data_IF_511642208919
#
_entry.id   IF_511642208919
#
_cell.length_a   1.000
_cell.length_b   1.000
_cell.length_c   1.000
_cell.angle_alpha   90.00
_cell.angle_beta   90.00
_cell.angle_gamma   90.00
#
_symmetry.space_group_name_H-M   'P 1'
#
loop_
_entity.id
_entity.type
_entity.pdbx_description
1 polymer ?
#
# COMPACT_ATOMS: atom_id res chain seq x y z
N UNK A 1 -2.93 22.19 -9.70
CA UNK A 1 -3.76 21.61 -10.47
C UNK A 1 -4.29 22.30 -11.70
N UNK A 2 -5.59 22.79 -11.46
CA UNK A 2 -5.94 23.52 -12.51
C UNK A 2 -5.20 24.62 -13.53
N UNK A 3 -4.40 25.00 -12.82
CA UNK A 3 -3.44 26.22 -14.17
C UNK A 3 -2.90 25.54 -15.07
N UNK A 4 -2.68 23.93 -14.65
CA UNK A 4 -1.68 23.60 -15.67
C UNK A 4 -2.46 22.71 -17.24
N UNK A 5 -1.83 22.77 -18.02
CA UNK A 5 -2.71 22.31 -19.42
C UNK A 5 -3.59 21.16 -19.02
N UNK A 6 -4.89 20.71 -19.72
CA UNK A 6 -5.45 20.11 -19.17
C UNK A 6 -4.92 18.29 -19.55
N UNK A 7 -4.97 18.63 -20.95
CA UNK A 7 -3.66 17.00 -20.92
C UNK A 7 -3.28 16.29 -20.13
N UNK A 8 -2.59 17.11 -18.94
CA UNK A 8 -1.69 16.83 -18.00
C UNK A 8 -2.93 16.16 -16.85
N UNK A 9 -4.02 16.69 -16.42
CA UNK A 9 -4.69 16.38 -15.10
C UNK A 9 -5.23 14.64 -15.01
N UNK A 10 -5.26 14.03 -16.11
CA UNK A 10 -5.72 12.59 -15.49
C UNK A 10 -4.02 11.93 -15.14
N UNK A 11 -3.30 12.17 -15.41
CA UNK A 11 -2.03 11.66 -14.71
C UNK A 11 -1.73 12.60 -13.08
N UNK A 12 -2.26 13.67 -13.10
CA UNK A 12 -2.29 14.31 -11.65
C UNK A 12 -2.97 14.03 -10.48
N UNK A 13 -4.46 13.54 -11.56
CA UNK A 13 -4.98 12.72 -10.70
C UNK A 13 -5.10 11.59 -10.34
N UNK A 14 -4.29 10.72 -11.43
CA UNK A 14 -3.59 9.73 -10.95
C UNK A 14 -2.55 9.97 -9.51
N UNK A 15 -1.86 10.67 -9.88
CA UNK A 15 -0.36 10.79 -8.95
C UNK A 15 -1.05 11.10 -7.78
N UNK A 16 -1.88 11.78 -7.91
CA UNK A 16 -2.28 12.72 -6.43
C UNK A 16 -3.44 12.08 -5.69
N UNK A 17 -3.92 11.02 -6.32
CA UNK A 17 -5.67 10.38 -6.93
C UNK A 17 -6.53 11.57 -5.78
N UNK A 18 -6.42 12.60 -6.26
CA UNK A 18 -7.55 13.46 -5.99
C UNK A 18 -8.23 13.75 -7.26
N UNK A 19 -9.01 13.39 -7.86
CA UNK A 19 -9.79 13.96 -8.78
C UNK A 19 -10.08 15.45 -9.08
N UNK A 20 -10.28 16.13 -10.01
CA UNK A 20 -10.67 17.74 -10.37
C UNK A 20 -12.33 17.34 -10.50
N UNK A 21 -12.85 18.09 -9.91
CA UNK A 21 -14.88 18.25 -10.20
C UNK A 21 -15.03 18.15 -11.44
N UNK A 22 -14.32 18.19 -12.89
CA UNK A 22 -14.68 18.37 -13.70
C UNK A 22 -14.45 16.67 -14.49
N UNK A 23 -13.52 16.02 -14.01
CA UNK A 23 -13.57 14.51 -14.02
C UNK A 23 -14.31 13.56 -13.81
N UNK A 24 -15.36 14.30 -12.93
CA UNK A 24 -16.68 13.19 -12.38
C UNK A 24 -17.57 12.98 -12.72
N UNK A 25 -17.58 14.40 -14.24
CA UNK A 25 -18.65 14.63 -15.10
C UNK A 25 -18.19 13.54 -16.36
N UNK A 26 -17.19 13.14 -16.54
CA UNK A 26 -16.69 12.10 -17.61
C UNK A 26 -15.71 11.12 -16.96
N UNK A 27 -16.13 10.67 -16.24
CA UNK A 27 -14.87 9.50 -15.32
C UNK A 27 -14.27 8.67 -16.53
N UNK A 28 -13.03 8.69 -16.73
CA UNK A 28 -12.34 7.66 -17.37
C UNK A 28 -12.91 6.25 -16.62
N UNK A 29 -13.25 4.98 -17.73
CA UNK A 29 -13.61 3.65 -17.08
C UNK A 29 -12.35 3.01 -17.50
N UNK A 30 -11.51 3.02 -16.19
CA UNK A 30 -10.96 1.91 -15.72
C UNK A 30 -11.27 0.59 -15.58
N UNK A 31 -10.96 -0.70 -15.69
CA UNK A 31 -11.27 -2.21 -16.06
C UNK A 31 -9.99 -2.68 -14.97
N UNK A 32 -10.30 -3.67 -14.79
CA UNK A 32 -9.44 -4.76 -13.80
C UNK A 32 -8.12 -5.34 -14.83
N UNK A 33 -8.37 -5.09 -15.91
CA UNK A 33 -7.52 -5.22 -16.69
C UNK A 33 -6.61 -4.42 -16.84
N UNK A 34 -6.99 -3.08 -17.02
CA UNK A 34 -6.40 -1.90 -17.18
C UNK A 34 -4.98 -1.85 -16.04
N UNK A 35 -5.82 -2.19 -14.77
CA UNK A 35 -4.56 -2.38 -13.96
C UNK A 35 -3.22 -3.15 -13.86
N UNK A 36 -4.42 -4.54 -14.23
CA UNK A 36 -3.25 -5.99 -14.61
C UNK A 36 -1.54 -4.90 -15.51
N UNK A 37 -2.50 -4.31 -16.49
CA UNK A 37 -1.54 -3.59 -17.79
C UNK A 37 -0.68 -2.99 -16.66
N UNK A 38 -0.69 -2.02 -16.16
CA UNK A 38 -0.41 -1.15 -15.56
C UNK A 38 0.89 -1.62 -14.49
N UNK A 39 0.53 -2.63 -13.63
CA UNK A 39 1.29 -3.49 -12.99
C UNK A 39 2.38 -4.78 -13.56
N UNK A 40 1.86 -5.16 -14.50
CA UNK A 40 2.67 -5.93 -15.55
C UNK A 40 3.79 -4.90 -16.62
N UNK A 41 3.49 -3.92 -16.60
CA UNK A 41 4.21 -2.66 -17.59
C UNK A 41 5.31 -2.40 -16.72
N UNK A 42 4.98 -2.09 -15.34
CA UNK A 42 5.96 -1.74 -14.43
C UNK A 42 6.34 -2.32 -13.76
N UNK A 43 6.24 -3.75 -13.57
CA UNK A 43 7.10 -5.47 -13.24
C UNK A 43 8.22 -5.49 -14.51
N UNK A 44 7.56 -5.19 -15.73
CA UNK A 44 8.62 -5.54 -16.83
C UNK A 44 9.73 -4.63 -17.43
N UNK A 45 9.37 -3.75 -17.27
CA UNK A 45 10.01 -2.10 -17.19
C UNK A 45 11.14 -2.25 -16.33
N UNK A 46 10.74 -2.47 -14.85
CA UNK A 46 11.36 -2.74 -13.67
C UNK A 46 12.56 -3.70 -13.90
N UNK A 47 12.41 -4.91 -13.97
CA UNK A 47 13.47 -5.73 -14.42
C UNK A 47 14.19 -5.50 -15.53
N UNK A 48 13.32 -4.93 -16.61
CA UNK A 48 14.25 -4.66 -18.03
C UNK A 48 15.32 -3.35 -17.36
N UNK A 49 15.04 -2.59 -16.24
CA UNK A 49 16.11 -2.04 -15.77
C UNK A 49 16.91 -1.84 -14.58
N UNK A 50 16.21 -3.09 -13.85
CA UNK A 50 17.16 -3.37 -13.03
C UNK A 50 18.19 -4.32 -13.93
N UNK A 51 18.11 -4.90 -15.02
CA UNK A 51 19.04 -5.87 -15.50
C UNK A 51 20.19 -4.85 -15.71
N UNK A 52 19.44 -3.96 -16.88
CA UNK A 52 20.58 -3.08 -17.52
C UNK A 52 21.50 -2.10 -16.61
N UNK A 53 21.19 -1.92 -15.18
CA UNK A 53 21.69 -1.11 -14.35
C UNK A 53 22.84 -2.57 -13.28
N UNK A 54 22.33 -3.49 -13.40
CA UNK A 54 23.27 -4.61 -12.97
C UNK A 54 24.21 -5.13 -14.17
N UNK A 55 23.95 -5.15 -15.58
CA UNK A 55 25.16 -5.10 -16.24
C UNK A 55 26.43 -4.12 -16.89
N UNK A 56 25.28 -2.69 -16.21
CA UNK A 56 26.23 -2.27 -16.82
C UNK A 56 26.77 -1.40 -15.39
N UNK A 57 26.75 -2.06 -14.05
CA UNK A 57 26.88 -1.46 -12.85
C UNK A 57 26.58 0.12 -12.63
N UNK A 58 25.72 -0.02 -13.01
CA UNK A 58 24.88 1.44 -13.36
C UNK A 58 23.48 1.37 -11.96
N UNK A 59 23.68 2.09 -10.63
CA UNK A 59 22.93 2.52 -9.79
C UNK A 59 21.74 3.50 -10.63
N UNK A 60 22.00 4.37 -11.94
CA UNK A 60 20.68 5.13 -12.24
C UNK A 60 19.75 4.12 -13.16
N UNK A 61 20.12 3.21 -13.28
CA UNK A 61 19.41 2.33 -13.96
C UNK A 61 18.86 1.47 -13.16
N UNK A 62 19.66 1.00 -12.19
CA UNK A 62 18.88 0.06 -11.12
C UNK A 62 17.89 0.49 -10.26
N UNK A 63 18.40 1.75 -9.71
CA UNK A 63 17.47 1.97 -8.65
C UNK A 63 15.93 2.42 -8.83
N UNK A 64 16.17 2.99 -10.16
CA UNK A 64 14.51 3.44 -10.46
C UNK A 64 13.51 1.74 -11.20
N UNK A 65 14.66 1.30 -12.08
CA UNK A 65 14.35 -0.07 -11.93
C UNK A 65 13.75 -0.89 -11.24
N UNK A 66 14.42 -0.99 -9.88
CA UNK A 66 13.75 -1.84 -8.63
C UNK A 66 13.07 -1.34 -8.45
N UNK A 67 12.40 0.02 -7.95
CA UNK A 67 11.18 1.06 -7.63
C UNK A 67 10.10 0.84 -8.24
N UNK A 68 10.46 0.56 -9.70
CA UNK A 68 9.19 -0.18 -10.48
C UNK A 68 8.60 -1.11 -10.57
N UNK A 69 9.75 -2.23 -10.42
CA UNK A 69 9.87 -3.91 -10.05
C UNK A 69 9.15 -4.19 -8.80
N UNK A 70 9.17 -3.43 -7.86
CA UNK A 70 8.41 -3.39 -6.36
C UNK A 70 7.35 -3.49 -6.79
N UNK A 71 7.03 -1.89 -6.65
CA UNK A 71 6.25 -1.29 -6.95
C UNK A 71 5.02 -1.59 -7.82
N UNK A 72 5.08 -2.51 -8.83
CA UNK A 72 4.11 -2.60 -10.04
C UNK A 72 4.06 -4.58 -9.35
N UNK A 73 4.80 -5.06 -8.47
CA UNK A 73 4.77 -6.31 -8.05
C UNK A 73 3.47 -6.02 -6.75
N UNK A 74 3.97 -5.09 -6.06
CA UNK A 74 2.62 -4.09 -4.90
C UNK A 74 1.39 -3.86 -5.88
N UNK A 75 1.34 -3.03 -6.60
CA UNK A 75 0.37 -2.97 -7.68
C UNK A 75 -0.67 -4.40 -7.83
N UNK A 76 0.25 -4.73 -8.29
CA UNK A 76 -0.86 -6.19 -8.77
C UNK A 76 -1.55 -7.02 -7.01
N UNK A 77 -0.75 -6.96 -6.38
CA UNK A 77 -1.03 -7.29 -5.00
C UNK A 77 -2.23 -6.65 -4.69
N UNK A 78 -2.39 -5.11 -4.43
CA UNK A 78 -3.37 -4.43 -3.81
C UNK A 78 -4.17 -4.26 -4.64
N UNK A 79 -4.18 -3.91 -5.78
CA UNK A 79 -5.17 -3.94 -7.49
C UNK A 79 -6.13 -5.29 -7.67
N UNK A 80 -5.26 -6.51 -7.64
CA UNK A 80 -6.07 -7.36 -8.09
C UNK A 80 -5.77 -8.67 -7.01
N UNK A 81 -4.73 -8.95 -6.30
CA UNK A 81 -5.04 -10.05 -5.52
C UNK A 81 -6.18 -9.98 -4.67
N UNK A 82 -5.75 -8.54 -3.87
CA UNK A 82 -6.63 -8.00 -2.75
C UNK A 82 -8.03 -8.15 -3.40
N UNK A 83 -9.02 -7.43 -4.82
CA UNK A 83 -9.95 -7.41 -4.91
C UNK A 83 -10.83 -9.05 -5.42
N UNK A 84 -9.36 -10.07 -5.89
CA UNK A 84 -9.76 -11.17 -5.87
C UNK A 84 -10.09 -12.00 -4.48
N UNK A 85 -9.84 -11.14 -3.12
CA UNK A 85 -10.11 -11.72 -1.86
C UNK A 85 -11.72 -11.26 -1.39
N UNK A 86 -12.09 -10.28 -1.97
CA UNK A 86 -13.19 -9.57 -2.06
C UNK A 86 -14.42 -10.25 -3.02
N UNK A 87 -13.77 -11.42 -4.32
CA UNK A 87 -14.44 -12.20 -4.97
C UNK A 87 -14.95 -11.05 -6.00
N UNK A 88 -14.27 -9.56 -6.17
CA UNK A 88 -14.40 -8.60 -7.30
C UNK A 88 -13.95 -8.21 -8.56
N UNK A 89 -13.12 -9.23 -8.91
CA UNK A 89 -12.15 -9.45 -9.93
C UNK A 89 -13.12 -10.07 -11.29
N UNK A 90 -13.22 -11.09 -10.94
CA UNK A 90 -14.27 -12.12 -11.65
C UNK A 90 -15.58 -12.72 -11.06
N UNK A 91 -16.59 -12.63 -12.11
CA UNK A 91 -17.66 -13.73 -11.93
C UNK A 91 -17.31 -14.77 -11.35
N UNK A 92 -16.83 -15.20 -11.26
CA UNK A 92 -16.44 -16.71 -10.31
C UNK A 92 -15.70 -16.46 -8.92
N UNK A 93 -16.24 -17.22 -7.97
CA UNK A 93 -15.41 -17.21 -6.92
C UNK A 93 -14.19 -18.23 -7.04
N UNK A 94 -14.43 -19.17 -7.93
CA UNK A 94 -13.24 -20.17 -8.54
C UNK A 94 -11.73 -19.36 -9.32
N UNK A 95 -12.20 -18.24 -10.20
CA UNK A 95 -11.27 -17.78 -11.00
C UNK A 95 -10.86 -16.47 -9.86
N UNK A 96 -11.34 -16.11 -8.78
CA UNK A 96 -11.10 -15.32 -8.12
C UNK A 96 -9.97 -16.13 -6.97
N UNK A 97 -10.13 -17.03 -6.71
CA UNK A 97 -9.45 -17.63 -5.86
C UNK A 97 -7.90 -18.11 -6.66
N UNK A 98 -8.33 -18.76 -7.51
CA UNK A 98 -7.09 -19.04 -8.78
C UNK A 98 -6.08 -17.99 -8.71
N UNK A 99 -6.19 -16.97 -8.91
CA UNK A 99 -6.36 -15.95 -9.64
C UNK A 99 -4.84 -15.01 -8.39
N UNK A 100 -5.74 -15.48 -7.42
CA UNK A 100 -5.35 -14.77 -5.90
C UNK A 100 -3.93 -15.81 -6.05
N UNK A 101 -4.24 -17.10 -5.82
CA UNK A 101 -3.18 -17.95 -5.55
C UNK A 101 -2.17 -17.94 -6.72
N UNK A 102 -2.30 -17.41 -7.64
CA UNK A 102 -0.89 -17.26 -9.15
C UNK A 102 -0.21 -16.15 -8.57
N UNK A 103 -0.90 -15.22 -8.11
CA UNK A 103 -0.28 -13.76 -7.85
C UNK A 103 0.64 -13.80 -6.54
N UNK A 104 0.18 -14.68 -5.67
CA UNK A 104 0.66 -15.08 -4.20
C UNK A 104 1.92 -15.86 -4.79
N UNK A 105 1.48 -16.70 -5.56
CA UNK A 105 2.93 -17.77 -5.46
C UNK A 105 4.05 -17.08 -6.58
N UNK A 106 3.78 -16.23 -7.58
CA UNK A 106 4.64 -15.52 -8.09
C UNK A 106 5.77 -14.87 -7.70
N UNK A 107 5.08 -14.05 -6.79
CA UNK A 107 6.03 -12.90 -5.83
C UNK A 107 5.80 -13.28 -4.35
N UNK A 108 5.67 -14.88 -4.28
CA UNK A 108 5.95 -15.60 -2.87
C UNK A 108 5.43 -14.65 -1.43
N UNK A 109 4.09 -14.01 -1.95
CA UNK A 109 3.37 -13.22 -1.29
C UNK A 109 2.78 -14.19 -0.47
N UNK A 110 2.21 -13.33 1.34
CA UNK A 110 1.45 -14.31 1.99
C UNK A 110 0.25 -15.24 0.89
N UNK A 111 0.41 -16.76 1.62
CA UNK A 111 -0.29 -17.66 1.17
C UNK A 111 -1.69 -17.05 1.12
N UNK A 112 -2.24 -17.07 -0.23
CA UNK A 112 -3.48 -16.44 -0.44
C UNK A 112 -4.60 -16.71 0.20
N UNK A 113 -4.82 -18.44 0.97
CA UNK A 113 -5.94 -18.43 1.39
C UNK A 113 -6.00 -17.77 2.56
N UNK A 114 -4.69 -17.86 3.34
CA UNK A 114 -4.17 -16.96 4.71
C UNK A 114 -4.17 -15.43 4.60
N UNK A 115 -3.95 -15.37 3.26
CA UNK A 115 -4.10 -13.42 3.03
C UNK A 115 -5.78 -12.87 3.18
N UNK A 116 -6.60 -14.04 2.38
CA UNK A 116 -7.52 -14.07 2.43
C UNK A 116 -8.40 -14.03 3.67
N UNK A 117 -8.46 -15.05 4.27
CA UNK A 117 -8.87 -14.59 5.70
C UNK A 117 -8.92 -13.99 6.65
N UNK A 118 -7.01 -13.16 7.09
CA UNK A 118 -6.84 -12.41 7.71
C UNK A 118 -7.35 -10.56 6.91
N UNK A 119 -6.95 -10.60 6.02
CA UNK A 119 -7.61 -9.49 5.14
C UNK A 119 -9.47 -9.58 5.58
N UNK A 120 -10.10 -10.48 5.41
CA UNK A 120 -11.29 -10.12 5.73
C UNK A 120 -11.81 -9.51 7.33
N UNK A 121 -11.14 -10.33 8.29
CA UNK A 121 -10.78 -10.09 9.75
C UNK A 121 -10.26 -8.25 9.83
N UNK A 122 -9.48 -7.65 8.68
CA UNK A 122 -8.81 -6.52 8.99
C UNK A 122 -10.42 -5.72 8.31
N UNK A 123 -11.28 -6.15 7.60
CA UNK A 123 -12.46 -5.32 7.32
C UNK A 123 -13.71 -5.17 8.53
N UNK A 124 -13.19 -5.98 9.99
CA UNK A 124 -14.51 -5.77 10.95
C UNK A 124 -13.99 -4.96 11.80
N UNK A 125 -14.81 -4.26 12.00
CA UNK A 125 -14.58 -3.13 13.19
C UNK A 125 -14.30 -3.99 14.81
N UNK A 126 -14.47 -5.12 15.02
CA UNK A 126 -13.96 -6.20 15.93
C UNK A 126 -13.05 -6.48 15.85
N UNK A 127 -11.84 -6.40 15.36
CA UNK A 127 -10.45 -7.05 14.57
C UNK A 127 -9.68 -6.05 14.39
N UNK A 128 -10.17 -5.20 13.59
CA UNK A 128 -8.95 -4.11 13.18
C UNK A 128 -8.58 -3.65 14.10
N UNK A 129 -6.86 -3.39 13.92
CA UNK A 129 -6.42 -2.25 15.41
C UNK A 129 -6.38 -3.11 16.80
N UNK A 130 -6.58 -4.41 16.60
CA UNK A 130 -6.20 -5.39 17.62
C UNK A 130 -5.42 -5.89 17.32
N UNK A 131 -5.03 -7.37 18.19
CA UNK A 131 -4.01 -8.53 18.07
C UNK A 131 -4.25 -9.41 16.57
N UNK A 132 -5.75 -9.00 16.53
CA UNK A 132 -6.20 -10.57 15.45
C UNK A 132 -5.58 -9.44 13.79
N UNK A 133 -5.35 -8.26 14.06
CA UNK A 133 -5.39 -7.64 12.98
C UNK A 133 -3.69 -7.66 12.54
N UNK A 134 -3.48 -7.56 11.35
CA UNK A 134 -2.16 -7.87 10.94
C UNK A 134 -1.14 -6.76 10.39
N UNK A 135 -2.14 -5.40 10.40
CA UNK A 135 -1.50 -4.38 10.58
C UNK A 135 -0.80 -3.89 11.68
N UNK A 136 -1.70 -3.81 12.93
CA UNK A 136 -1.32 -3.71 14.14
C UNK A 136 -0.32 -4.27 14.30
N UNK A 137 -0.17 -6.02 14.39
CA UNK A 137 1.00 -6.65 14.93
C UNK A 137 2.18 -6.38 14.21
N UNK A 138 1.78 -5.88 12.37
CA UNK A 138 3.25 -5.81 12.08
C UNK A 138 3.99 -4.55 12.42
N UNK A 139 2.95 -3.54 13.05
CA UNK A 139 3.90 -2.59 13.13
C UNK A 139 4.17 -2.18 14.60
N UNK A 140 3.68 -3.33 15.71
CA UNK A 140 4.30 -3.24 17.07
C UNK A 140 5.04 -4.42 17.06
N UNK A 141 5.62 -5.44 16.41
CA UNK A 141 6.10 -6.97 16.04
C UNK A 141 7.39 -6.75 15.31
N UNK A 142 6.80 -5.89 14.28
CA UNK A 142 8.07 -5.71 13.25
C UNK A 142 8.63 -4.34 13.11
N UNK A 143 8.02 -3.51 13.27
CA UNK A 143 8.57 -2.59 13.65
C UNK A 143 8.67 -1.70 15.44
N UNK A 144 8.29 -2.45 15.86
CA UNK A 144 8.55 -2.30 17.52
C UNK A 144 7.80 -1.01 17.59
N UNK A 145 6.99 -0.43 17.34
CA UNK A 145 5.82 0.72 17.72
C UNK A 145 5.10 0.46 18.82
N UNK A 146 5.47 1.43 19.69
CA UNK A 146 4.61 1.75 21.51
C UNK A 146 3.69 2.64 20.84
N UNK A 147 2.95 2.84 21.76
CA UNK A 147 2.19 4.09 22.00
C UNK A 147 2.64 4.93 23.01
N UNK A 148 3.72 4.58 23.58
CA UNK A 148 3.98 5.16 24.57
C UNK A 148 5.18 5.89 23.86
N UNK A 149 5.89 5.27 22.56
CA UNK A 149 7.02 6.27 21.86
C UNK A 149 6.87 7.84 21.70
N UNK A 150 7.94 8.20 21.83
CA UNK A 150 7.85 10.03 20.97
C UNK A 150 7.88 9.82 19.50
N UNK A 151 7.05 10.80 18.84
CA UNK A 151 6.60 10.89 17.48
C UNK A 151 8.16 10.37 16.77
N UNK A 152 9.46 11.16 17.03
CA UNK A 152 10.85 10.99 16.42
C UNK A 152 10.72 9.60 16.72
N UNK A 153 11.04 8.71 18.04
CA UNK A 153 11.41 7.26 17.86
C UNK A 153 10.48 6.84 17.01
N UNK A 154 8.96 6.77 17.03
CA UNK A 154 7.84 6.22 15.93
C UNK A 154 8.74 5.94 14.32
N UNK A 155 9.36 7.45 14.16
CA UNK A 155 9.72 7.91 13.09
C UNK A 155 10.82 6.85 12.65
N UNK A 156 12.41 6.57 13.42
CA UNK A 156 13.26 6.46 13.23
C UNK A 156 13.08 4.77 13.51
N UNK A 157 12.49 4.30 14.17
CA UNK A 157 11.68 2.74 14.42
C UNK A 157 11.52 2.29 12.72
N UNK A 158 10.62 3.00 12.16
CA UNK A 158 10.03 2.96 11.12
C UNK A 158 11.12 2.78 10.09
N UNK A 159 11.98 3.94 10.06
CA UNK A 159 13.33 3.54 9.17
C UNK A 159 14.30 2.64 9.46
N UNK A 160 14.38 2.25 10.27
CA UNK A 160 14.98 1.42 11.06
C UNK A 160 14.69 0.17 10.58
N UNK A 161 13.56 -0.24 10.94
CA UNK A 161 12.65 -1.36 10.54
C UNK A 161 12.87 -2.02 8.89
N UNK A 162 12.33 -0.62 8.04
CA UNK A 162 12.34 -0.67 6.63
C UNK A 162 13.34 -1.20 6.28
N UNK A 163 14.86 -0.54 6.64
CA UNK A 163 16.19 -1.01 5.89
C UNK A 163 16.95 -1.78 6.64
N UNK A 164 16.55 -2.28 7.48
CA UNK A 164 17.04 -3.31 8.66
C UNK A 164 17.43 -4.69 7.60
N UNK A 165 18.55 -5.35 7.60
CA UNK A 165 19.05 -6.31 7.26
C UNK A 165 18.39 -7.59 7.60
N UNK A 166 18.79 -7.28 8.85
CA UNK A 166 17.86 -8.66 9.89
C UNK A 166 16.51 -8.56 10.05
N UNK A 167 15.68 -7.48 9.46
CA UNK A 167 13.84 -7.24 9.71
C UNK A 167 13.75 -7.49 8.24
N UNK A 168 14.29 -7.34 7.15
CA UNK A 168 14.38 -8.13 5.97
C UNK A 168 14.40 -9.23 5.71
N UNK A 169 15.42 -10.08 6.55
CA UNK A 169 15.90 -11.61 6.61
C UNK A 169 14.35 -12.34 7.37
N UNK A 170 14.24 -11.47 7.94
CA UNK A 170 13.29 -12.59 9.08
C UNK A 170 11.99 -12.34 8.37
N UNK A 171 11.49 -11.24 8.03
CA UNK A 171 10.35 -11.32 6.98
C UNK A 171 10.23 -12.01 5.63
N UNK A 172 11.63 -11.98 5.23
CA UNK A 172 11.47 -13.07 3.73
C UNK A 172 11.57 -14.15 3.89
N UNK A 173 12.78 -15.13 5.36
CA UNK A 173 12.35 -16.15 5.64
C UNK A 173 10.72 -16.77 6.33
N UNK A 174 10.29 -15.88 7.11
CA UNK A 174 8.83 -15.88 7.52
C UNK A 174 7.90 -16.13 6.29
N UNK A 175 7.62 -15.66 4.92
CA UNK A 175 7.58 -15.68 3.76
C UNK A 175 7.44 -16.60 3.32
N UNK A 176 8.76 -17.31 3.37
CA UNK A 176 9.05 -18.14 2.51
C UNK A 176 8.64 -19.76 3.31
N UNK A 177 8.25 -19.47 4.31
CA UNK A 177 8.02 -20.87 5.29
C UNK A 177 6.66 -20.62 5.22
N UNK A 178 5.73 -19.61 5.58
CA UNK A 178 4.43 -19.73 5.36
C UNK A 178 3.86 -19.84 4.32
N UNK A 179 4.84 -19.68 3.01
CA UNK A 179 4.15 -20.81 1.62
C UNK A 179 4.59 -22.04 1.85
N UNK A 180 6.01 -22.37 2.67
CA UNK A 180 5.82 -23.46 2.37
C UNK A 180 5.11 -24.47 3.38
N UNK A 181 4.97 -24.08 4.15
CA UNK A 181 4.28 -24.82 5.53
C UNK A 181 2.60 -24.14 5.05
N UNK A 182 2.08 -23.80 4.10
CA UNK A 182 0.45 -23.26 3.84
C UNK A 182 -0.28 -24.71 4.34
N UNK A 183 -1.69 -24.36 4.70
CA UNK A 183 -2.40 -25.24 4.74
C UNK A 183 -2.71 -26.57 3.24
N UNK A 184 -2.60 -25.93 2.37
CA UNK A 184 -3.06 -26.16 0.86
C UNK A 184 -1.91 -26.88 0.42
N UNK A 185 -1.53 -28.12 0.65
CA UNK A 185 -0.81 -28.91 0.50
C UNK A 185 0.26 -28.83 -1.58
N UNK A 186 -0.83 -28.59 -1.87
CA UNK A 186 -1.29 -28.46 -3.65
C UNK A 186 -0.34 -27.00 -3.84
N UNK A 187 -0.73 -26.27 -3.46
CA UNK A 187 -0.35 -24.94 -3.82
C UNK A 187 0.73 -24.57 -2.52
N UNK A 188 1.05 -24.85 -1.85
CA UNK A 188 2.46 -24.58 -1.36
C UNK A 188 3.50 -25.41 -2.30
N UNK A 189 3.55 -26.95 -2.66
CA UNK A 189 4.37 -27.36 -3.34
C UNK A 189 4.52 -26.77 -5.03
N UNK A 190 3.08 -26.48 -5.52
CA UNK A 190 3.59 -25.47 -6.33
C UNK A 190 4.06 -24.24 -6.68
N UNK A 191 3.80 -22.99 -5.33
CA UNK A 191 5.00 -22.08 -5.24
C UNK A 191 6.18 -22.59 -5.47
N UNK A 192 6.64 -23.40 -3.85
CA UNK A 192 7.96 -23.78 -4.15
C UNK A 192 8.34 -24.59 -5.47
N UNK A 193 8.15 -25.16 -6.25
CA UNK A 193 8.55 -25.89 -7.17
C UNK A 193 8.67 -24.69 -8.24
N UNK A 194 7.76 -24.09 -8.34
CA UNK A 194 7.76 -22.42 -9.23
C UNK A 194 8.74 -21.71 -9.09
N UNK A 195 9.25 -21.29 -7.66
CA UNK A 195 10.20 -20.35 -7.04
C UNK A 195 11.85 -21.53 -7.69
N UNK A 196 12.06 -23.21 -7.19
CA UNK A 196 12.97 -24.11 -7.35
C UNK A 196 13.25 -23.61 -8.73
N UNK A 197 12.35 -24.08 -10.03
CA UNK A 197 12.29 -23.59 -11.41
C UNK A 197 13.17 -22.85 -11.94
N UNK A 198 12.43 -21.73 -11.17
CA UNK A 198 12.89 -20.20 -12.14
C UNK A 198 14.49 -19.99 -11.48
N UNK A 199 14.77 -20.66 -10.03
CA UNK A 199 15.74 -20.32 -8.98
C UNK A 199 17.54 -21.68 -10.35
N UNK A 200 16.84 -22.47 -10.30
CA UNK A 200 17.15 -23.61 -11.24
C UNK A 200 18.05 -23.06 -12.56
N UNK A 201 16.28 -22.72 -13.25
CA UNK A 201 16.55 -22.03 -14.80
C UNK A 201 17.66 -20.76 -14.84
N UNK A 202 17.55 -20.06 -13.95
CA UNK A 202 18.65 -18.93 -14.08
C UNK A 202 19.94 -18.68 -13.92
N UNK A 203 20.22 -20.15 -13.07
CA UNK A 203 21.18 -20.56 -12.63
C UNK A 203 21.93 -21.62 -14.12
N UNK A 204 21.18 -22.60 -15.02
CA UNK A 204 21.35 -23.16 -15.81
C UNK A 204 21.75 -22.09 -17.03
N UNK A 205 21.00 -21.00 -17.29
CA UNK A 205 21.07 -19.65 -18.28
C UNK A 205 22.66 -19.11 -17.92
N UNK A 206 22.74 -19.04 -16.61
CA UNK A 206 24.27 -18.12 -16.21
C UNK A 206 24.02 -16.77 -16.31
N UNK A 207 22.42 -16.87 -16.05
CA UNK A 207 21.76 -15.37 -15.06
C UNK A 207 21.64 -15.45 -14.17
N UNK A 208 22.04 -16.83 -12.70
CA UNK A 208 21.79 -16.00 -11.35
C UNK A 208 21.64 -15.40 -10.74
N UNK A 209 22.91 -14.28 -10.99
CA UNK A 209 23.23 -12.91 -10.45
C UNK A 209 22.09 -11.95 -10.93
N UNK A 210 21.75 -11.97 -11.96
CA UNK A 210 20.92 -10.77 -12.81
C UNK A 210 19.35 -11.16 -12.35
N UNK A 211 19.14 -12.46 -12.30
CA UNK A 211 17.82 -12.98 -11.62
C UNK A 211 17.85 -12.19 -9.89
N UNK A 212 18.86 -12.62 -9.65
CA UNK A 212 18.64 -11.78 -8.20
C UNK A 212 18.44 -10.70 -8.19
N UNK A 213 19.60 -9.92 -8.91
CA UNK A 213 19.24 -8.14 -8.81
C UNK A 213 18.12 -7.94 -9.44
N UNK A 214 17.39 -8.35 -10.08
CA UNK A 214 16.17 -7.88 -11.07
C UNK A 214 15.15 -8.64 -10.10
N UNK A 215 14.99 -9.89 -10.01
CA UNK A 215 13.77 -10.36 -9.67
C UNK A 215 13.70 -10.39 -7.80
N UNK A 216 14.78 -11.33 -7.57
CA UNK A 216 14.59 -11.78 -5.66
C UNK A 216 14.62 -10.31 -5.09
N UNK A 217 15.72 -9.57 -5.33
CA UNK A 217 15.96 -8.37 -4.37
C UNK A 217 13.99 -7.55 -4.88
N UNK A 218 13.85 -7.24 -5.70
CA UNK A 218 12.65 -6.51 -5.63
C UNK A 218 11.61 -6.91 -5.00
N UNK A 219 11.34 -8.51 -5.28
CA UNK A 219 10.16 -9.57 -4.40
C UNK A 219 10.67 -9.50 -3.06
N UNK A 220 11.32 -9.47 -2.24
CA UNK A 220 11.67 -9.59 -1.09
C UNK A 220 12.03 -8.24 -0.07
N UNK A 221 13.08 -7.60 -0.75
CA UNK A 221 13.54 -5.88 -0.51
C UNK A 221 12.73 -5.20 -0.63
N UNK A 222 12.36 -5.09 -1.74
CA UNK A 222 11.42 -3.86 -2.10
C UNK A 222 10.12 -3.97 -1.40
N UNK A 223 9.46 -5.18 -2.00
CA UNK A 223 8.34 -5.61 -1.10
C UNK A 223 8.26 -4.81 0.53
N UNK A 224 9.15 -5.22 1.08
CA UNK A 224 9.53 -5.00 2.46
C UNK A 224 9.62 -3.86 3.02
N UNK A 225 10.15 -3.46 2.21
CA UNK A 225 10.37 -1.03 2.41
C UNK A 225 8.92 -1.02 1.97
N UNK A 226 8.87 -1.26 0.51
CA UNK A 226 7.15 -0.94 0.51
C UNK A 226 6.15 -0.62 1.55
N UNK A 227 6.00 -2.20 2.11
CA UNK A 227 5.09 -1.99 3.15
C UNK A 227 4.96 -2.01 4.27
N UNK A 228 6.73 -1.61 4.56
CA UNK A 228 6.67 -1.19 6.04
C UNK A 228 6.31 0.03 6.05
N UNK A 229 6.36 1.15 5.15
CA UNK A 229 6.14 2.60 5.19
C UNK A 229 4.75 2.62 4.35
N UNK A 230 4.19 1.51 4.04
CA UNK A 230 2.40 1.82 3.22
C UNK A 230 1.55 1.58 5.11
N UNK A 231 1.79 0.80 5.13
CA UNK A 231 1.25 -0.09 6.72
C UNK A 231 1.24 1.28 7.73
N UNK A 232 2.29 1.92 7.79
CA UNK A 232 1.96 2.99 8.85
C UNK A 232 1.38 4.13 8.12
N UNK A 233 0.62 4.39 6.58
CA UNK A 233 0.17 5.51 6.49
C UNK A 233 -1.55 4.81 6.31
N UNK A 234 -1.52 3.31 6.82
CA UNK A 234 -2.87 2.76 5.99
C UNK A 234 -4.53 3.26 7.55
N UNK A 235 -3.63 3.30 8.25
CA UNK A 235 -4.79 3.32 9.34
C UNK A 235 -4.94 4.13 10.60
N UNK A 236 -5.59 4.98 10.85
CA UNK A 236 -5.80 5.87 12.05
C UNK A 236 -6.16 5.09 13.31
N UNK A 237 -5.43 5.82 14.36
CA UNK A 237 -6.58 5.87 15.59
C UNK A 237 -7.50 6.71 15.84
N UNK A 238 -9.19 6.38 16.03
CA UNK A 238 -9.84 7.14 16.60
C UNK A 238 -9.79 7.64 18.10
N UNK A 239 -10.74 8.43 18.57
CA UNK A 239 -10.81 8.62 20.26
C UNK A 239 -11.35 7.55 20.70
N UNK A 240 -10.66 6.95 21.92
CA UNK A 240 -11.07 6.08 22.78
C UNK A 240 -12.04 5.69 22.99
N UNK A 241 -13.25 6.55 23.58
CA UNK A 241 -15.00 6.13 23.51
C UNK A 241 -15.18 5.27 22.07
N UNK A 242 -14.39 5.52 20.70
CA UNK A 242 -14.82 5.13 19.26
C UNK A 242 -14.15 3.39 19.09
N UNK A 243 -12.63 3.59 19.91
CA UNK A 243 -11.67 2.20 19.94
C UNK A 243 -12.80 1.22 20.61
N UNK A 244 -13.45 2.02 21.99
CA UNK A 244 -14.50 1.16 23.12
C UNK A 244 -15.57 0.30 22.34
N UNK A 245 -16.52 1.47 21.81
CA UNK A 245 -17.70 1.04 21.11
C UNK A 245 -17.67 0.30 19.76
N UNK A 246 -16.49 0.61 18.77
CA UNK A 246 -16.01 -0.72 17.81
C UNK A 246 -17.54 -0.59 16.45
N UNK A 247 -18.57 0.87 17.28
CA UNK A 247 -19.73 0.69 16.25
C UNK A 247 -18.94 1.00 14.93
N UNK A 248 -20.21 1.95 13.95
CA UNK A 248 -19.90 2.39 12.81
C UNK A 248 -19.27 3.22 12.26
N UNK A 249 -19.11 4.46 13.58
CA UNK A 249 -18.23 5.68 13.93
C UNK A 249 -16.32 4.58 13.93
N UNK A 250 -16.56 3.64 13.85
CA UNK A 250 -15.42 2.83 13.97
C UNK A 250 -14.40 2.74 12.85
N UNK A 251 -15.07 2.45 11.80
CA UNK A 251 -15.08 2.16 10.39
C UNK A 251 -14.59 3.67 9.92
N UNK A 252 -15.34 4.26 10.52
CA UNK A 252 -15.43 5.92 9.58
C UNK A 252 -13.51 6.44 10.07
N UNK A 253 -13.84 6.58 11.09
CA UNK A 253 -12.36 7.44 11.81
C UNK A 253 -11.11 6.55 11.55
N UNK A 254 -11.05 5.24 11.69
CA UNK A 254 -10.13 4.29 11.24
C UNK A 254 -9.30 4.36 10.28
N UNK A 255 -10.12 5.21 9.47
CA UNK A 255 -9.18 5.28 8.26
C UNK A 255 -9.23 6.57 7.45
N UNK A 256 -8.23 6.97 6.44
CA UNK A 256 -8.50 8.41 5.85
C UNK A 256 -7.69 8.09 4.74
N UNK A 257 -7.94 9.33 3.50
CA UNK A 257 -6.89 9.11 2.08
C UNK A 257 -6.06 9.34 3.16
N UNK A 258 -4.64 9.63 1.96
CA UNK A 258 -3.54 9.80 1.91
C UNK A 258 -3.03 10.54 0.64
N UNK A 259 -3.58 11.57 0.43
CA UNK A 259 -3.30 12.36 -1.03
C UNK A 259 -1.71 12.53 -1.26
N UNK A 260 -1.41 12.58 -2.72
CA UNK A 260 -0.09 12.92 -2.92
C UNK A 260 0.02 14.25 -3.17
N UNK A 261 1.09 14.81 -2.96
CA UNK A 261 2.04 16.00 -3.39
C UNK A 261 1.60 17.31 -2.15
N UNK A 262 1.64 18.41 -2.93
CA UNK A 262 1.75 19.66 -1.85
C UNK A 262 1.30 20.83 -2.83
N UNK A 263 0.70 21.61 -2.26
CA UNK A 263 0.02 23.32 -3.06
C UNK A 263 1.77 23.68 -3.95
N UNK A 264 1.35 24.29 -4.74
CA UNK A 264 1.63 25.49 -5.85
C UNK A 264 1.83 26.60 -5.17
N UNK A 265 2.85 26.86 -3.98
CA UNK A 265 2.63 28.39 -2.92
C UNK A 265 3.94 29.46 -4.05
N UNK A 266 2.88 30.39 -4.27
CA UNK A 266 3.49 31.20 -5.41
C UNK A 266 3.14 32.46 -5.06
N UNK A 267 3.78 33.39 -4.36
CA UNK A 267 3.22 34.90 -4.36
C UNK A 267 2.82 35.30 -5.17
N UNK A 268 1.45 36.31 -4.90
CA UNK A 268 0.98 36.77 -6.31
C UNK A 268 1.66 37.82 -6.98
N UNK A 269 2.29 38.66 -6.32
CA UNK A 269 3.52 39.93 -7.44
C UNK A 269 5.02 39.08 -7.49
N UNK A 270 5.22 37.83 -7.40
CA UNK A 270 6.44 37.73 -7.68
C UNK A 270 7.08 37.74 -9.23
N UNK A 271 7.77 38.01 -8.96
CA UNK A 271 8.78 38.32 -10.62
C UNK A 271 9.04 37.30 -11.26
N UNK A 272 9.08 37.75 -12.46
CA UNK A 272 9.40 35.69 -13.45
C UNK A 272 10.14 34.62 -12.84
N UNK A 273 11.26 35.36 -12.53
CA UNK A 273 12.18 34.23 -12.10
C UNK A 273 11.77 33.78 -10.62
N UNK A 274 11.65 34.18 -9.93
CA UNK A 274 10.64 33.46 -8.60
C UNK A 274 9.79 32.68 -8.95
N UNK A 275 9.10 33.16 -10.00
CA UNK A 275 7.49 32.17 -10.40
C UNK A 275 7.88 30.53 -10.92
N UNK A 276 9.11 31.04 -11.97
CA UNK A 276 10.16 30.02 -12.67
C UNK A 276 10.55 29.17 -11.45
N UNK A 277 11.55 29.81 -10.77
CA UNK A 277 11.88 28.85 -9.46
C UNK A 277 11.23 28.23 -8.56
N UNK A 278 9.90 28.72 -8.38
CA UNK A 278 8.81 28.12 -7.16
C UNK A 278 8.18 26.62 -8.20
N UNK A 279 8.13 27.07 -9.56
CA UNK A 279 7.71 25.95 -10.47
C UNK A 279 8.62 24.63 -10.32
N UNK A 280 9.72 25.42 -11.11
CA UNK A 280 10.56 24.22 -10.95
C UNK A 280 10.60 23.37 -9.92
N UNK A 281 11.08 24.22 -8.45
CA UNK A 281 11.12 23.08 -7.11
C UNK A 281 9.93 22.72 -6.78
N UNK A 282 8.60 22.96 -7.33
CA UNK A 282 7.39 22.02 -7.03
C UNK A 282 7.88 20.93 -8.07
N UNK A 283 7.97 20.77 -9.40
CA UNK A 283 7.82 19.85 -10.54
C UNK A 283 9.42 19.16 -9.93
N UNK A 284 9.83 19.31 -9.81
CA UNK A 284 11.24 18.77 -9.39
C UNK A 284 10.60 17.57 -8.27
N UNK A 285 9.42 18.13 -7.31
CA UNK A 285 9.34 17.13 -5.75
C UNK A 285 8.30 16.64 -6.60
N UNK A 286 7.48 17.15 -7.16
CA UNK A 286 6.53 16.02 -7.73
C UNK A 286 6.99 14.94 -8.33
N UNK A 287 7.87 15.49 -9.78
CA UNK A 287 8.48 14.44 -9.92
C UNK A 287 9.75 13.26 -9.29
N UNK A 288 10.16 13.83 -8.48
CA UNK A 288 10.84 12.84 -7.25
C UNK A 288 10.19 11.99 -6.07
N UNK A 289 10.02 12.75 -5.01
CA UNK A 289 9.44 12.51 -3.96
C UNK A 289 7.84 11.95 -4.14
N UNK A 290 7.08 13.05 -4.37
CA UNK A 290 5.95 12.41 -4.46
C UNK A 290 5.25 11.26 -5.95
N UNK A 291 6.22 11.24 -6.71
CA UNK A 291 6.31 10.53 -7.64
C UNK A 291 6.59 9.23 -7.19
N UNK A 292 7.66 9.17 -6.42
CA UNK A 292 8.37 7.82 -5.78
C UNK A 292 6.84 7.35 -4.72
N UNK A 293 6.98 7.81 -3.95
CA UNK A 293 5.92 7.59 -2.93
C UNK A 293 4.90 7.00 -3.55
N UNK A 294 3.82 7.79 -4.79
CA UNK A 294 3.03 7.27 -5.58
C UNK A 294 3.76 5.60 -6.28
N UNK A 295 4.60 5.77 -6.70
CA UNK A 295 4.52 4.06 -7.44
C UNK A 295 5.07 3.23 -6.63
N UNK A 296 6.36 3.49 -5.19
CA UNK A 296 6.56 2.54 -4.78
C UNK A 296 6.06 2.09 -2.86
N UNK A 297 5.71 3.31 -2.52
CA UNK A 297 4.61 3.38 -1.37
C UNK A 297 3.73 3.16 -1.36
N UNK A 298 2.63 4.34 -1.75
CA UNK A 298 1.06 4.49 -1.93
C UNK A 298 0.39 4.10 -3.32
N UNK A 299 0.56 2.76 -3.88
CA UNK A 299 0.19 2.22 -4.89
C UNK A 299 -1.00 1.60 -4.78
N UNK A 300 -1.33 1.62 -6.28
CA UNK A 300 -2.68 1.19 -6.58
C UNK A 300 -4.30 2.48 -5.99
N UNK A 301 -4.85 1.75 -5.12
CA UNK A 301 -6.12 2.43 -4.34
C UNK A 301 -5.83 2.78 -3.31
N UNK A 302 -4.48 2.19 -2.71
CA UNK A 302 -4.13 2.77 -1.11
C UNK A 302 -4.12 4.11 -0.28
N UNK A 303 -4.28 5.28 -1.54
CA UNK A 303 -4.24 6.64 -1.34
C UNK A 303 -5.79 7.03 -0.58
N UNK A 304 -6.82 5.85 -1.09
CA UNK A 304 -8.26 5.88 -1.35
C UNK A 304 -8.55 4.53 -0.55
N UNK A 305 -7.65 4.50 0.27
CA UNK A 305 -8.28 3.06 1.67
C UNK A 305 -9.19 2.98 1.98
N UNK A 306 -9.77 4.37 2.49
CA UNK A 306 -11.13 4.82 2.98
C UNK A 306 -12.00 3.67 2.77
N UNK A 307 -12.39 4.91 1.41
CA UNK A 307 -13.09 4.07 0.22
C UNK A 307 -13.68 3.01 0.55
N UNK A 308 -12.24 2.62 0.42
CA UNK A 308 -11.96 0.85 0.40
C UNK A 308 -12.82 0.07 1.58
N UNK A 309 -12.33 0.57 2.85
CA UNK A 309 -13.29 0.03 3.85
C UNK A 309 -14.66 0.36 4.07
N UNK A 310 -14.84 1.97 3.58
CA UNK A 310 -16.53 1.95 3.39
C UNK A 310 -17.14 0.91 2.55
N UNK A 311 -16.03 0.56 1.35
CA UNK A 311 -16.84 -0.04 0.34
C UNK A 311 -16.61 -1.07 -0.42
N UNK A 312 -16.45 -2.47 0.41
CA UNK A 312 -15.43 -3.19 -0.13
C UNK A 312 -15.56 -4.05 -1.19
N UNK A 313 -16.66 -4.10 -0.61
CA UNK A 313 -17.48 -4.82 -2.74
C UNK A 313 -18.25 -4.00 -3.77
N UNK A 314 -17.07 -2.78 -3.80
CA UNK A 314 -17.58 -1.58 -4.42
C UNK A 314 -17.14 -2.78 -6.39
N UNK A 315 -17.82 -2.43 -7.07
CA UNK A 315 -17.80 -2.89 -8.37
C UNK A 315 -16.81 -1.62 -9.31
N UNK A 316 -17.00 -0.09 -8.38
CA UNK A 316 -16.45 0.95 -9.33
C UNK A 316 -14.86 0.62 -8.35
N UNK A 317 -14.59 0.17 -7.87
CA UNK A 317 -12.89 -0.33 -7.65
C UNK A 317 -11.80 0.23 -8.47
N UNK A 318 -12.26 -0.04 -9.74
CA UNK A 318 -10.87 0.00 -10.80
C UNK A 318 -11.07 1.73 -10.93
N UNK A 319 -11.99 2.42 -10.39
CA UNK A 319 -12.44 4.08 -10.71
C UNK A 319 -12.35 4.12 -9.15
N UNK A 320 -11.78 3.64 -8.75
CA UNK A 320 -11.39 4.30 -7.09
C UNK A 320 -11.49 6.02 -6.59
N UNK A 321 -10.69 6.76 -7.27
CA UNK A 321 -10.58 7.44 -7.27
C UNK A 321 -11.37 8.79 -7.28
N UNK A 322 -12.53 8.12 -9.08
CA UNK A 322 -13.62 8.86 -8.86
C UNK A 322 -14.36 8.42 -8.04
N UNK A 323 -14.49 7.14 -8.11
CA UNK A 323 -15.67 6.71 -6.95
C UNK A 323 -15.72 7.16 -5.76
N UNK A 324 -14.40 7.17 -5.28
CA UNK A 324 -14.57 8.05 -3.65
C UNK A 324 -15.22 9.42 -4.12
N UNK A 325 -14.55 10.34 -4.88
CA UNK A 325 -14.86 11.38 -4.32
C UNK A 325 -16.41 11.88 -4.93
N UNK A 326 -17.42 10.66 -5.95
CA UNK A 326 -18.51 10.53 -5.76
C UNK A 326 -19.17 10.73 -4.81
N UNK A 327 -18.82 9.46 -3.71
CA UNK A 327 -19.25 8.97 -2.52
C UNK A 327 -19.36 10.02 -1.37
N UNK A 328 -17.79 10.77 -1.41
CA UNK A 328 -18.13 11.57 -0.57
C UNK A 328 -19.01 13.03 -1.00
N UNK A 329 -19.43 13.35 -1.93
CA UNK A 329 -19.88 14.61 -2.68
C UNK A 329 -21.57 13.94 -2.24
N UNK A 330 -21.65 12.61 -2.46
CA UNK A 330 -23.39 12.15 -1.62
C UNK A 330 -23.26 11.94 -0.20
N UNK A 331 -21.91 12.41 0.69
CA UNK A 331 -22.22 12.40 1.66
C UNK A 331 -22.01 10.72 2.77
N UNK A 332 -21.34 10.30 1.61
CA UNK A 332 -21.00 8.61 1.71
C UNK A 332 -22.09 7.90 2.81
N UNK A 333 -23.70 7.84 2.46
CA UNK A 333 -24.14 7.09 3.29
C UNK A 333 -24.46 5.93 3.21
N UNK A 334 -24.52 4.82 3.98
CA UNK A 334 -25.67 5.27 5.05
C UNK A 334 -24.27 5.60 6.32
N UNK A 335 -23.04 5.80 6.60
CA UNK A 335 -21.77 6.22 7.08
C UNK A 335 -22.63 7.36 7.98
N UNK A 336 -22.40 7.98 9.16
CA UNK A 336 -22.76 9.27 9.98
C UNK A 336 -22.02 10.43 9.72
N UNK A 337 -20.93 9.75 9.00
CA UNK A 337 -19.64 10.76 9.12
C UNK A 337 -18.70 10.98 7.60
N UNK A 338 -18.76 12.09 6.83
CA UNK A 338 -17.93 11.74 5.91
C UNK A 338 -16.43 11.57 5.31
N UNK A 339 -15.96 11.92 4.63
CA UNK A 339 -14.88 11.15 4.35
C UNK A 339 -13.55 12.28 4.98
N UNK A 340 -12.31 11.92 5.68
CA UNK A 340 -11.25 12.63 5.82
C UNK A 340 -10.42 12.94 4.93
N UNK A 341 -10.46 13.93 4.38
CA UNK A 341 -8.97 14.25 3.35
C UNK A 341 -7.72 14.80 3.92
N UNK A 342 -6.81 13.54 4.00
CA UNK A 342 -5.35 14.11 4.21
C UNK A 342 -4.36 14.37 3.39
N UNK A 343 -3.63 14.84 3.28
CA UNK A 343 -2.35 15.57 2.23
C UNK A 343 -1.05 15.59 2.54
N UNK A 344 -0.50 14.57 1.81
CA UNK A 344 1.21 14.41 2.03
C UNK A 344 1.46 13.25 3.32
N UNK A 345 2.51 12.11 2.57
CA UNK A 345 2.28 10.65 3.34
C UNK A 345 3.08 11.26 4.59
N UNK A 346 4.08 12.09 4.88
CA UNK A 346 4.80 12.05 6.09
C UNK A 346 4.09 12.85 6.83
N UNK A 347 3.27 14.07 6.46
CA UNK A 347 1.90 14.68 7.26
C UNK A 347 1.04 13.64 7.81
N UNK A 348 0.45 12.72 6.99
CA UNK A 348 -0.35 11.75 7.27
C UNK A 348 -0.06 10.79 8.59
N UNK A 349 1.14 9.98 8.45
CA UNK A 349 2.28 9.00 8.99
C UNK A 349 2.44 9.36 10.55
N UNK A 350 2.62 10.83 10.66
CA UNK A 350 3.03 11.66 11.82
C UNK A 350 1.18 11.94 12.56
N UNK A 351 0.53 12.14 11.79
CA UNK A 351 -0.71 12.39 12.24
C UNK A 351 -0.98 11.12 12.67
N UNK A 352 -1.16 9.77 11.86
CA UNK A 352 -0.88 8.36 12.65
C UNK A 352 -0.58 8.08 14.25
N UNK A 353 0.91 8.47 14.21
CA UNK A 353 1.27 8.60 15.07
C UNK A 353 0.89 9.26 16.52
N UNK A 354 0.88 10.10 16.09
CA UNK A 354 0.04 11.37 17.23
C UNK A 354 -1.85 10.37 17.24
N UNK A 355 -2.14 9.78 16.93
CA UNK A 355 -3.58 9.16 17.05
C UNK A 355 -3.09 7.73 18.00
N UNK A 356 -2.02 7.16 17.77
CA UNK A 356 -1.57 5.94 18.30
C UNK A 356 -1.13 6.56 19.35
N UNK A 357 -0.55 7.33 19.90
CA UNK A 357 0.11 7.90 21.47
C UNK A 357 -1.39 8.25 21.98
N UNK A 358 -2.44 8.48 21.46
CA UNK A 358 -3.97 8.86 22.13
C UNK A 358 -4.41 7.58 22.30
N UNK A 359 -4.34 6.70 21.78
CA UNK A 359 -4.81 5.59 22.24
C UNK A 359 -4.35 5.04 23.24
N UNK A 360 -3.23 5.36 23.60
CA UNK A 360 -2.53 4.33 24.96
C UNK A 360 -3.51 4.00 26.09
N UNK A 361 -4.67 4.63 26.19
CA UNK A 361 -5.49 4.24 27.37
C UNK A 361 -6.38 3.42 27.05
N UNK A 362 -6.80 3.29 25.80
CA UNK A 362 -7.52 1.66 25.08
C UNK A 362 -6.81 0.83 25.47
N UNK A 363 -5.21 0.67 25.25
CA UNK A 363 -4.19 -0.30 24.86
C UNK A 363 -3.67 -0.62 26.60
N UNK A 364 -3.66 0.12 27.70
CA UNK A 364 -3.79 0.06 29.10
C UNK A 364 -4.86 -0.76 29.80
N UNK A 365 -5.63 -0.31 29.09
CA UNK A 365 -7.32 -0.94 29.52
C UNK A 365 -7.27 -2.37 29.24
N UNK A 366 -7.21 -2.63 27.80
CA UNK A 366 -6.99 -3.85 27.25
C UNK A 366 -6.20 -5.22 27.86
N UNK A 367 -5.01 -4.38 28.49
CA UNK A 367 -3.72 -5.60 29.00
C UNK A 367 -4.55 -5.84 30.34
N UNK A 368 -5.22 -5.23 31.16
CA UNK A 368 -6.29 -5.15 32.58
C UNK A 368 -7.44 -6.38 32.28
N UNK A 369 -8.24 -6.34 31.16
CA UNK A 369 -8.81 -7.15 31.07
C UNK A 369 -8.49 -8.63 30.11
N UNK A 370 -7.16 -8.84 30.05
CA UNK A 370 -6.52 -9.77 29.29
C UNK A 370 -5.86 -10.71 30.74
N UNK A 371 -5.90 -9.88 31.93
CA UNK A 371 -4.99 -10.51 33.30
C UNK A 371 -6.26 -10.85 34.34
N UNK A 372 -7.46 -10.06 34.17
CA UNK A 372 -8.64 -10.48 34.70
C UNK A 372 -9.71 -10.98 34.42
N UNK A 373 -9.25 -11.94 33.23
CA UNK A 373 -10.58 -12.44 32.38
C UNK A 373 -10.60 -13.89 33.57
N UNK A 374 -10.96 -13.73 34.63
CA UNK A 374 -11.83 -15.39 35.41
C UNK A 374 -13.13 -14.58 34.98
N UNK A 375 -14.09 -15.48 34.60
CA UNK A 375 -15.59 -16.12 34.36
C UNK A 375 -16.10 -16.03 33.09
#
# INVERSE_FOLDING_TARGET
MRPLPGFLQPFLSWLSAKPLPEELETPGKRTPLFHVGVAASFIILGVLLTSLGYYQHSLLWWLPGFVLAAGGIKQMQVMICHNCAHDMVFASRRANTVVGHVISALFMLKPYTLYKHEHMLHHSSRTLLTDQDDTLTYLQGVVGLKPTDSIAMMWAKLLFAAFSPLAILRTSLNRIKANATATDRGVAALTMALWAGLTLGAWALGQLQGFIAAWVLPVFIGYHISTTFRLAAEHTWPSVEVLEKRGVDFICDSTTSVFIGEPLNMPDNAQPLKRILCISRWLLKTFTYHLFVRLFIMVGDTPCHDFHHRRPRSSDWPNYVTARERDKLLGAKPFPRNYIDKWGYVSTVTDNFRNFQKALPYYQGSTFNALTGDQ
#
